data_IF_381230639823
#
_entry.id   IF_381230639823
#
_cell.length_a   1.000
_cell.length_b   1.000
_cell.length_c   1.000
_cell.angle_alpha   90.00
_cell.angle_beta   90.00
_cell.angle_gamma   90.00
#
_symmetry.space_group_name_H-M   'P 1'
#
loop_
_entity.id
_entity.type
_entity.pdbx_description
1 polymer ?
#
# COMPACT_ATOMS: atom_id res chain seq x y z
N UNK A 1 -38.56 -22.21 23.06
CA UNK A 1 -36.85 -21.32 23.07
C UNK A 1 -35.42 -21.66 22.88
N UNK A 2 -35.83 -21.23 21.72
CA UNK A 2 -34.20 -21.24 21.11
C UNK A 2 -33.13 -20.30 21.59
N UNK A 3 -32.02 -21.17 21.88
CA UNK A 3 -30.75 -20.36 22.14
C UNK A 3 -29.51 -20.73 22.22
N UNK A 4 -28.85 -20.66 21.08
CA UNK A 4 -28.12 -22.04 20.32
C UNK A 4 -26.51 -21.99 21.14
N UNK A 5 -26.31 -23.59 21.15
CA UNK A 5 -25.08 -23.75 21.76
C UNK A 5 -23.92 -23.06 20.54
N UNK A 6 -23.26 -22.15 21.12
CA UNK A 6 -22.01 -22.50 21.47
C UNK A 6 -21.11 -22.34 19.63
N UNK A 7 -21.41 -22.21 18.40
CA UNK A 7 -20.53 -22.51 17.45
C UNK A 7 -20.02 -20.41 17.26
N UNK A 8 -19.62 -20.43 18.14
CA UNK A 8 -18.54 -19.21 17.57
C UNK A 8 -17.79 -19.47 16.42
N UNK A 9 -17.99 -19.51 15.16
CA UNK A 9 -17.06 -19.27 14.14
C UNK A 9 -16.72 -18.06 14.33
N UNK A 10 -15.62 -17.55 14.66
CA UNK A 10 -14.45 -16.75 14.65
C UNK A 10 -14.16 -16.58 13.31
N UNK A 11 -15.04 -15.50 12.54
CA UNK A 11 -14.30 -15.12 11.10
C UNK A 11 -13.25 -14.87 11.32
N UNK A 12 -12.07 -15.85 11.20
CA UNK A 12 -10.79 -15.28 10.56
C UNK A 12 -10.74 -14.53 9.41
N UNK A 13 -11.19 -13.33 9.34
CA UNK A 13 -10.94 -11.99 8.11
C UNK A 13 -9.45 -12.23 8.72
N UNK A 14 -9.20 -12.90 7.48
CA UNK A 14 -7.27 -12.67 6.81
C UNK A 14 -7.10 -11.52 6.40
N UNK A 15 -6.70 -10.59 7.52
CA UNK A 15 -6.19 -9.31 6.89
C UNK A 15 -4.49 -9.84 6.04
N UNK A 16 -5.33 -9.91 4.95
CA UNK A 16 -4.32 -9.88 3.72
C UNK A 16 -3.30 -8.03 3.96
N UNK A 17 -2.19 -8.57 4.64
CA UNK A 17 -0.92 -7.83 4.84
C UNK A 17 -0.64 -7.43 3.83
N UNK A 18 -0.85 -6.74 3.36
CA UNK A 18 -0.44 -5.28 2.23
C UNK A 18 0.87 -5.60 2.66
N UNK A 19 1.68 -6.47 2.37
CA UNK A 19 3.80 -6.39 2.52
C UNK A 19 3.81 -4.91 2.56
N UNK A 20 3.53 -4.44 1.44
CA UNK A 20 4.07 -3.35 0.64
C UNK A 20 2.96 -1.93 1.01
N UNK A 21 3.28 -1.02 1.11
CA UNK A 21 2.16 -0.06 0.68
C UNK A 21 2.34 0.37 -0.97
N UNK A 22 1.21 0.28 -1.53
CA UNK A 22 1.11 1.07 -2.98
C UNK A 22 1.71 2.12 -2.90
N UNK A 23 1.76 2.68 -4.16
CA UNK A 23 2.08 4.06 -4.81
C UNK A 23 0.96 5.29 -4.26
N UNK A 24 1.70 5.74 -3.58
CA UNK A 24 0.97 7.25 -3.29
C UNK A 24 0.10 6.80 -1.91
N UNK A 25 -0.02 6.10 -1.42
CA UNK A 25 -0.78 5.75 -0.06
C UNK A 25 0.44 6.00 0.83
N UNK A 26 -0.49 5.55 1.98
CA UNK A 26 0.51 5.75 3.44
C UNK A 26 1.01 5.02 3.66
N UNK A 27 2.08 4.99 4.27
CA UNK A 27 3.39 4.31 4.64
C UNK A 27 3.69 4.54 6.27
N UNK A 28 2.89 5.17 7.09
CA UNK A 28 3.79 5.99 8.28
C UNK A 28 2.73 6.80 8.80
N UNK A 29 3.15 7.38 10.20
CA UNK A 29 2.54 8.25 11.15
C UNK A 29 1.71 7.52 12.31
N UNK A 30 1.11 8.28 13.09
CA UNK A 30 0.64 8.04 14.53
C UNK A 30 -0.16 7.23 14.89
N UNK A 31 -0.52 5.99 15.26
CA UNK A 31 -1.57 5.14 14.93
C UNK A 31 -1.88 4.37 13.83
N UNK A 32 -0.91 4.17 12.69
CA UNK A 32 -0.89 4.02 11.77
C UNK A 32 -0.28 2.03 11.64
N UNK A 33 -0.94 1.08 11.54
CA UNK A 33 -1.25 -0.32 11.88
C UNK A 33 -0.98 -1.42 10.38
N UNK A 34 -0.91 -0.08 9.08
CA UNK A 34 -0.60 -1.12 8.45
C UNK A 34 0.92 -0.72 7.34
N UNK A 35 1.38 -1.42 6.17
CA UNK A 35 2.38 -1.10 5.51
C UNK A 35 3.56 -0.41 5.70
N UNK A 36 4.41 -0.68 6.25
CA UNK A 36 5.39 0.68 6.81
C UNK A 36 6.69 0.79 5.36
N UNK A 37 7.02 0.05 4.76
CA UNK A 37 7.94 -0.29 3.42
C UNK A 37 7.32 -0.43 2.15
N UNK A 38 7.23 0.62 1.34
CA UNK A 38 6.60 0.61 -0.20
C UNK A 38 6.89 -0.60 -0.80
N UNK A 39 6.57 -0.28 -1.95
CA UNK A 39 6.78 -1.51 -2.83
C UNK A 39 8.19 -0.90 -3.90
N UNK A 40 8.45 -1.86 -4.88
CA UNK A 40 10.39 -1.42 -5.02
C UNK A 40 9.67 -0.24 -6.29
N UNK A 41 10.68 1.04 -6.15
CA UNK A 41 11.22 2.21 -6.66
C UNK A 41 10.17 3.23 -5.66
N UNK A 42 9.70 2.53 -4.84
CA UNK A 42 8.96 4.02 -4.38
C UNK A 42 9.66 4.60 -2.66
N UNK A 43 9.33 5.39 -2.24
CA UNK A 43 10.05 6.07 -0.56
C UNK A 43 9.31 6.77 0.17
N UNK A 44 9.17 5.96 1.14
CA UNK A 44 8.54 6.65 2.33
C UNK A 44 8.47 7.84 2.82
N UNK A 45 8.07 9.11 2.33
CA UNK A 45 8.26 10.21 2.86
C UNK A 45 7.57 11.04 3.71
N UNK A 46 8.14 11.25 5.06
CA UNK A 46 7.43 11.78 6.13
C UNK A 46 6.79 13.17 5.36
N UNK A 47 5.87 13.41 5.97
CA UNK A 47 5.12 14.30 5.50
C UNK A 47 4.84 15.22 7.05
N UNK A 48 4.41 14.25 8.17
CA UNK A 48 3.57 15.27 9.25
C UNK A 48 3.67 13.98 10.58
N UNK A 49 3.51 13.99 11.44
CA UNK A 49 3.94 12.86 12.65
C UNK A 49 2.59 11.82 12.37
N UNK A 50 1.47 12.31 11.86
CA UNK A 50 0.41 11.15 11.50
C UNK A 50 0.34 10.98 10.02
N UNK A 51 1.10 11.20 9.50
CA UNK A 51 1.22 10.61 8.02
C UNK A 51 2.61 10.75 7.07
N UNK A 52 2.48 9.62 6.54
CA UNK A 52 3.57 9.26 5.60
C UNK A 52 3.62 8.74 4.39
N UNK A 53 3.83 9.19 3.67
CA UNK A 53 3.00 8.89 2.04
C UNK A 53 4.26 8.11 1.14
N UNK A 54 4.15 7.19 0.38
CA UNK A 54 4.78 6.35 -0.41
C UNK A 54 4.96 7.38 -1.56
N UNK A 55 6.07 7.76 -1.96
CA UNK A 55 6.53 9.33 -2.87
C UNK A 55 7.46 8.47 -3.90
N UNK A 56 7.77 8.67 -5.54
CA UNK A 56 8.98 8.30 -6.47
C UNK A 56 9.90 9.19 -5.88
N UNK A 57 10.80 8.85 -4.97
CA UNK A 57 11.56 9.73 -5.41
C UNK A 57 12.88 9.35 -6.51
N UNK A 58 12.74 10.28 -7.10
CA UNK A 58 13.50 10.14 -8.83
C UNK A 58 15.33 9.62 -8.47
N UNK A 59 15.39 8.18 -8.40
CA UNK A 59 16.89 7.59 -8.59
C UNK A 59 16.64 6.92 -10.25
N UNK A 60 16.63 8.02 -10.86
CA UNK A 60 16.76 7.57 -12.41
C UNK A 60 17.09 6.38 -12.95
N UNK A 61 15.90 5.87 -13.11
CA UNK A 61 15.73 4.68 -14.04
C UNK A 61 14.29 5.13 -14.54
N UNK A 62 14.31 5.18 -15.88
CA UNK A 62 14.45 4.67 -17.27
C UNK A 62 14.80 3.64 -17.04
N UNK A 63 14.30 2.49 -18.04
CA UNK A 63 13.81 1.05 -17.81
C UNK A 63 12.20 0.97 -17.95
N UNK A 64 11.38 0.77 -18.37
CA UNK A 64 9.99 0.37 -18.49
C UNK A 64 8.55 0.95 -18.14
N UNK A 65 8.44 1.69 -18.69
CA UNK A 65 7.59 2.25 -19.41
C UNK A 65 7.18 3.45 -19.82
N UNK A 66 7.60 3.73 -21.29
CA UNK A 66 7.98 4.39 -22.15
C UNK A 66 8.63 3.59 -23.86
N UNK A 67 8.12 2.18 -23.99
CA UNK A 67 7.90 1.43 -25.02
C UNK A 67 6.95 0.96 -25.79
N UNK A 68 5.69 1.78 -24.83
CA UNK A 68 4.06 1.05 -25.27
C UNK A 68 3.25 2.26 -24.66
N UNK A 69 2.94 3.54 -24.93
CA UNK A 69 2.25 3.65 -25.70
C UNK A 69 2.65 5.61 -25.95
N UNK A 70 3.43 5.75 -26.96
CA UNK A 70 3.15 6.76 -27.71
C UNK A 70 4.16 6.67 -28.98
N UNK A 71 3.69 6.20 -29.60
CA UNK A 71 3.61 6.05 -31.05
C UNK A 71 2.20 6.60 -31.62
N UNK A 72 1.64 7.53 -31.94
CA UNK A 72 0.69 7.41 -33.37
C UNK A 72 0.26 9.03 -32.99
N UNK A 73 1.41 9.87 -33.17
CA UNK A 73 0.98 11.77 -34.06
C UNK A 73 0.27 11.09 -35.34
N UNK A 74 -1.05 11.42 -35.65
CA UNK A 74 -1.64 11.52 -36.77
C UNK A 74 -2.25 12.98 -36.29
#
# INVERSE_FOLDING_TARGET
MLFANGLVVASLLAAASAQFAQPWNKCGGEYYTGPTVCVDGWTCVYQNPYNSQCLQIASSSSDASSLASSSASS
#
